data_IF_524859707951
#
_entry.id   IF_524859707951
#
_cell.length_a   1.000
_cell.length_b   1.000
_cell.length_c   1.000
_cell.angle_alpha   90.00
_cell.angle_beta   90.00
_cell.angle_gamma   90.00
#
_symmetry.space_group_name_H-M   'P 1'
#
loop_
_entity.id
_entity.type
_entity.pdbx_description
1 polymer ?
#
# COMPACT_ATOMS: atom_id res chain seq x y z
N UNK A 1 10.30 3.02 -14.73
CA UNK A 1 9.96 2.07 -14.36
C UNK A 1 9.53 2.53 -13.27
N UNK A 2 8.20 2.72 -12.71
CA UNK A 2 7.65 3.20 -11.35
C UNK A 2 8.22 2.01 -9.95
N UNK A 3 8.90 2.41 -9.32
CA UNK A 3 9.02 1.66 -8.07
C UNK A 3 8.29 1.43 -7.04
N UNK A 4 8.20 0.18 -6.54
CA UNK A 4 6.72 0.40 -5.64
C UNK A 4 6.53 1.21 -4.88
N UNK A 5 7.10 2.14 -3.99
CA UNK A 5 6.31 3.16 -2.90
C UNK A 5 5.79 4.11 -3.72
N UNK A 6 6.23 4.21 -4.96
CA UNK A 6 5.45 5.45 -5.97
C UNK A 6 4.47 4.57 -6.81
N UNK A 7 4.21 3.58 -7.00
CA UNK A 7 3.01 3.03 -7.48
C UNK A 7 1.71 2.20 -6.16
N UNK A 8 2.20 2.20 -5.07
CA UNK A 8 1.84 2.23 -3.55
C UNK A 8 0.63 3.57 -3.39
N UNK A 9 1.91 5.00 -3.24
CA UNK A 9 1.74 6.18 -2.97
C UNK A 9 0.41 6.57 -4.42
N UNK A 10 0.54 6.30 -5.24
CA UNK A 10 -0.56 6.64 -6.27
C UNK A 10 -1.75 5.99 -6.18
N UNK A 11 -1.52 4.49 -5.77
CA UNK A 11 -2.76 3.82 -6.00
C UNK A 11 -3.36 3.97 -4.35
N UNK A 12 -3.31 4.82 -3.09
CA UNK A 12 -3.73 5.20 -2.41
C UNK A 12 -4.09 6.19 -2.63
N UNK A 13 -3.39 7.38 -3.10
CA UNK A 13 -4.36 8.55 -3.15
C UNK A 13 -5.53 8.83 -4.62
N UNK A 14 -5.32 7.84 -5.25
CA UNK A 14 -6.51 7.97 -6.33
C UNK A 14 -7.69 6.63 -5.30
N UNK A 15 -7.26 5.87 -4.64
CA UNK A 15 -8.11 5.09 -3.92
C UNK A 15 -8.93 5.61 -2.72
N UNK A 16 -7.89 6.44 -2.44
CA UNK A 16 -8.70 7.19 -0.53
C UNK A 16 -8.32 8.12 -0.60
N UNK A 17 -8.52 9.53 -1.31
CA UNK A 17 -8.23 10.71 -1.19
C UNK A 17 -8.84 11.32 -0.18
N UNK A 18 -7.59 12.32 0.47
CA UNK A 18 -7.67 13.08 1.65
C UNK A 18 -7.33 11.99 3.18
N UNK A 19 -7.33 10.84 2.67
CA UNK A 19 -7.62 9.83 3.78
C UNK A 19 -5.68 9.64 4.25
N UNK A 20 -5.72 9.81 5.84
CA UNK A 20 -4.09 9.68 6.43
C UNK A 20 -3.56 8.15 6.27
N UNK A 21 -2.67 8.02 5.76
CA UNK A 21 -2.04 6.65 5.57
C UNK A 21 -2.07 5.74 6.75
N UNK A 22 -2.17 6.22 8.24
CA UNK A 22 -2.37 5.23 9.25
C UNK A 22 -3.50 4.83 9.14
N UNK A 23 -4.80 5.69 8.98
CA UNK A 23 -5.99 5.08 8.88
C UNK A 23 -6.42 4.31 7.80
N UNK A 24 -5.45 4.38 6.33
CA UNK A 24 -5.70 3.32 5.33
C UNK A 24 -5.17 2.03 5.47
N UNK A 25 -4.09 2.15 6.71
CA UNK A 25 -3.00 0.95 6.82
C UNK A 25 -3.98 0.03 7.57
N UNK A 26 -4.70 0.55 9.01
CA UNK A 26 -5.65 0.15 9.46
C UNK A 26 -6.68 -0.47 8.68
N UNK A 27 -7.47 0.37 8.19
CA UNK A 27 -8.83 0.05 7.13
C UNK A 27 -8.12 -1.51 6.29
N UNK A 28 -7.23 -1.89 5.99
CA UNK A 28 -6.45 -2.63 5.36
C UNK A 28 -6.16 -4.15 6.27
N UNK A 29 -6.08 -3.64 7.99
CA UNK A 29 -6.00 -4.95 8.81
C UNK A 29 -4.18 -4.99 8.96
N UNK A 30 -3.54 -3.67 8.23
CA UNK A 30 -1.90 -4.01 8.84
C UNK A 30 -1.87 -2.71 9.81
N UNK A 31 -0.84 -2.69 10.91
CA UNK A 31 0.01 -1.67 11.46
C UNK A 31 -0.11 -0.53 11.45
N UNK A 32 -0.43 0.62 12.17
CA UNK A 32 -0.69 2.47 11.47
C UNK A 32 0.70 2.71 10.95
N UNK A 33 1.86 2.49 10.80
CA UNK A 33 2.78 2.68 9.87
C UNK A 33 3.35 1.54 9.40
N UNK A 34 2.90 0.61 9.09
CA UNK A 34 3.15 -0.64 7.95
C UNK A 34 3.05 0.07 6.47
N UNK A 35 2.30 0.83 6.27
CA UNK A 35 1.55 0.98 4.78
C UNK A 35 2.96 2.62 4.90
N UNK A 36 3.02 3.08 5.86
CA UNK A 36 3.58 4.29 5.76
C UNK A 36 5.20 3.84 5.30
N UNK A 37 5.93 2.63 6.12
CA UNK A 37 7.32 2.37 5.49
C UNK A 37 7.26 1.97 4.59
N UNK A 38 6.27 1.24 3.85
CA UNK A 38 6.24 0.46 2.31
C UNK A 38 6.57 1.78 1.75
N UNK A 39 5.40 2.94 1.86
CA UNK A 39 5.34 4.40 0.94
C UNK A 39 6.49 4.96 0.90
N UNK A 40 7.69 4.87 1.85
CA UNK A 40 9.08 5.61 2.15
C UNK A 40 10.04 4.67 1.82
N UNK A 41 9.70 3.58 1.18
CA UNK A 41 10.79 2.59 0.73
C UNK A 41 11.52 2.10 1.90
N UNK A 42 10.78 2.06 3.32
CA UNK A 42 12.38 2.13 4.40
C UNK A 42 11.80 0.15 4.69
N UNK A 43 10.99 -0.12 4.45
CA UNK A 43 10.99 -2.00 4.24
C UNK A 43 10.20 -2.43 2.86
N UNK A 44 10.59 -3.33 2.50
CA UNK A 44 9.65 -4.36 1.18
C UNK A 44 8.12 -4.79 2.33
N UNK A 45 7.26 -4.98 1.36
CA UNK A 45 6.27 -6.25 2.11
C UNK A 45 6.52 -7.55 1.65
N UNK A 46 6.25 -8.11 2.76
CA UNK A 46 5.81 -9.69 2.85
C UNK A 46 4.63 -10.15 1.42
N UNK A 47 4.81 -11.35 0.85
CA UNK A 47 4.00 -11.84 0.28
C UNK A 47 2.45 -11.65 0.83
N UNK A 48 2.55 -11.61 2.21
CA UNK A 48 1.37 -11.89 3.02
C UNK A 48 0.98 -10.45 2.74
N UNK A 49 1.43 -9.67 3.44
CA UNK A 49 1.23 -7.70 3.41
C UNK A 49 1.16 -7.31 1.73
N UNK A 50 1.18 -8.20 0.80
CA UNK A 50 1.43 -7.53 -0.40
C UNK A 50 -0.16 -7.66 -1.14
N UNK A 51 -0.38 -9.18 -0.40
CA UNK A 51 -1.97 -9.59 -0.82
C UNK A 51 -3.37 -9.15 -0.05
N UNK A 52 -2.51 -8.35 1.15
CA UNK A 52 -3.58 -7.94 1.80
C UNK A 52 -4.07 -6.48 1.26
N UNK A 53 -2.72 -5.66 0.53
CA UNK A 53 -3.08 -4.53 -0.13
C UNK A 53 -3.62 -4.54 -1.48
N UNK A 54 -3.53 -5.52 -2.50
CA UNK A 54 -3.67 -5.94 -3.43
C UNK A 54 -5.52 -6.19 -3.64
N UNK A 55 -5.50 -7.29 -2.18
CA UNK A 55 -7.03 -7.35 -2.36
C UNK A 55 -7.90 -6.50 -1.80
N UNK A 56 -7.51 -5.47 -1.04
CA UNK A 56 -7.65 -4.12 -0.53
C UNK A 56 -8.20 -3.02 -1.96
N UNK A 57 -7.13 -2.70 -2.13
CA UNK A 57 -7.61 -1.90 -3.71
C UNK A 57 -8.08 -2.74 -4.91
N UNK A 58 -8.38 -4.09 -4.69
CA UNK A 58 -8.78 -4.89 -5.61
C UNK A 58 -8.29 -4.89 -7.03
N UNK A 59 -7.29 -4.67 -7.06
CA UNK A 59 -5.27 -5.16 -7.96
C UNK A 59 -4.83 -6.35 -7.87
N UNK A 60 -4.59 -6.60 -8.85
CA UNK A 60 -3.52 -7.85 -9.34
C UNK A 60 -2.11 -7.85 -8.57
N UNK A 61 -1.52 -8.62 -8.10
CA UNK A 61 -0.06 -8.70 -8.03
C UNK A 61 0.66 -7.86 -8.52
N UNK A 62 0.74 -8.00 -9.64
CA UNK A 62 1.51 -7.53 -11.04
C UNK A 62 1.77 -5.50 -11.59
N UNK A 63 0.20 -5.64 -10.37
CA UNK A 63 -0.03 -3.87 -10.93
C UNK A 63 1.54 -3.67 -10.17
N UNK A 64 1.89 -4.20 -8.92
CA UNK A 64 2.95 -3.58 -8.75
C UNK A 64 4.88 -3.95 -9.20
N UNK A 65 4.58 -5.15 -10.47
CA UNK A 65 5.73 -5.35 -11.06
C UNK A 65 6.37 -4.13 -11.78
#
# INVERSE_FOLDING_TARGET
MNKFPEKLIKLREEKEPGKRVDIVSQLMGLGPNTLRGYERGEHEPTISNLLIIAKYYNVSLGYFD
#
